data_IF_771181046525
#
_entry.id   IF_771181046525
#
_cell.length_a   1.000
_cell.length_b   1.000
_cell.length_c   1.000
_cell.angle_alpha   90.00
_cell.angle_beta   90.00
_cell.angle_gamma   90.00
#
_symmetry.space_group_name_H-M   'P 1'
#
loop_
_entity.id
_entity.type
_entity.pdbx_description
1 polymer ?
#
# COMPACT_ATOMS: atom_id res chain seq x y z
N UNK A 1 -13.54 15.56 8.25
CA UNK A 1 -11.93 14.81 8.12
C UNK A 1 -10.89 15.50 9.51
N UNK A 2 -10.70 14.34 10.20
CA UNK A 2 -9.81 14.60 11.50
C UNK A 2 -8.66 14.42 11.22
N UNK A 3 -7.51 14.48 12.02
CA UNK A 3 -6.28 14.44 12.34
C UNK A 3 -6.46 12.71 13.02
N UNK A 4 -5.34 11.74 12.79
CA UNK A 4 -5.38 10.88 13.89
C UNK A 4 -4.58 11.00 14.82
N UNK A 5 -5.18 10.36 16.03
CA UNK A 5 -4.57 9.76 17.00
C UNK A 5 -2.99 9.48 17.35
N UNK A 6 -2.38 9.54 18.57
CA UNK A 6 -1.45 9.04 18.70
C UNK A 6 -1.28 7.47 18.32
N UNK A 7 -2.33 6.75 19.08
CA UNK A 7 -2.17 5.14 18.89
C UNK A 7 -2.50 4.67 17.13
N UNK A 8 -3.53 5.16 16.58
CA UNK A 8 -3.84 5.09 15.23
C UNK A 8 -2.48 5.55 14.30
N UNK A 9 -2.04 6.51 14.73
CA UNK A 9 -0.63 7.27 13.59
C UNK A 9 0.80 6.01 13.72
N UNK A 10 1.07 5.38 15.05
CA UNK A 10 1.65 4.40 15.40
C UNK A 10 1.65 2.92 14.59
N UNK A 11 -0.42 2.98 14.18
CA UNK A 11 -0.73 1.48 13.77
C UNK A 11 -0.43 1.93 12.23
N UNK A 12 -0.29 3.05 11.58
CA UNK A 12 -0.06 3.25 10.31
C UNK A 12 1.26 3.05 9.96
N UNK A 13 2.06 3.95 10.71
CA UNK A 13 3.56 3.86 10.63
C UNK A 13 3.85 2.99 10.59
N UNK A 14 3.46 1.88 11.74
CA UNK A 14 4.51 0.38 11.87
C UNK A 14 4.18 -0.69 10.53
N UNK A 15 2.59 -0.22 10.10
CA UNK A 15 2.43 -1.09 8.91
C UNK A 15 3.16 -0.68 7.51
N UNK A 16 3.48 0.74 7.02
CA UNK A 16 3.93 1.34 6.04
C UNK A 16 5.63 0.90 6.24
N UNK A 17 6.29 1.04 7.63
CA UNK A 17 7.79 0.91 7.92
C UNK A 17 8.06 -0.04 7.49
N UNK A 18 7.00 -1.58 7.91
CA UNK A 18 7.34 -2.63 7.23
C UNK A 18 7.69 -3.08 5.59
N UNK A 19 6.88 -2.25 4.63
CA UNK A 19 7.40 -2.33 3.22
C UNK A 19 8.82 -1.24 3.05
N UNK A 20 8.48 -0.20 3.66
CA UNK A 20 9.66 1.03 2.83
C UNK A 20 11.01 1.33 4.07
N UNK A 21 11.20 0.24 5.32
CA UNK A 21 11.96 0.70 6.23
C UNK A 21 12.14 2.22 6.53
N UNK A 22 13.22 2.67 6.45
CA UNK A 22 14.00 3.91 7.01
C UNK A 22 13.27 5.19 5.28
N UNK A 23 13.15 4.62 4.69
CA UNK A 23 12.23 5.60 3.68
C UNK A 23 11.34 5.66 3.53
N UNK A 24 10.45 5.95 4.83
CA UNK A 24 9.48 6.37 5.43
C UNK A 24 9.81 7.76 6.13
N UNK A 25 10.28 8.69 5.63
CA UNK A 25 11.31 9.68 5.97
C UNK A 25 10.70 10.43 4.44
N UNK A 26 10.98 9.89 3.80
CA UNK A 26 10.22 10.59 2.18
C UNK A 26 9.11 10.60 2.39
N UNK A 27 8.29 9.99 2.33
CA UNK A 27 6.71 9.60 2.08
C UNK A 27 5.91 10.80 3.24
N UNK A 28 6.59 11.17 4.34
CA UNK A 28 6.56 12.56 5.25
C UNK A 28 6.92 13.77 4.89
N UNK A 29 8.32 13.90 4.80
CA UNK A 29 8.90 15.08 4.36
C UNK A 29 8.93 15.23 2.88
N UNK A 30 8.12 14.79 1.72
CA UNK A 30 8.11 15.09 0.47
C UNK A 30 7.22 16.17 0.56
N UNK A 31 7.97 17.95 -0.46
CA UNK A 31 7.31 18.64 -0.55
C UNK A 31 6.10 18.23 -1.40
N UNK A 32 5.05 18.61 -0.90
CA UNK A 32 3.85 18.66 -1.86
C UNK A 32 3.27 19.97 -3.07
N UNK A 33 3.71 20.04 -3.77
CA UNK A 33 3.05 20.82 -5.33
C UNK A 33 2.09 21.40 -5.41
N UNK A 34 1.19 20.61 -4.65
CA UNK A 34 0.01 20.43 -5.01
C UNK A 34 -1.21 21.66 -4.46
N UNK A 35 -1.19 22.51 -5.17
CA UNK A 35 -2.17 23.70 -4.90
C UNK A 35 -1.92 24.91 -5.56
N UNK A 36 -2.33 26.19 -5.18
CA UNK A 36 -2.17 27.60 -6.31
C UNK A 36 -0.80 28.34 -5.47
N UNK A 37 -0.71 27.19 -3.78
CA UNK A 37 0.30 28.30 -2.86
C UNK A 37 1.77 28.69 -3.81
N UNK A 38 2.74 28.90 -3.97
CA UNK A 38 4.06 29.08 -4.39
C UNK A 38 4.73 28.63 -3.64
N UNK A 39 4.87 28.39 -2.40
CA UNK A 39 5.81 27.54 -1.86
C UNK A 39 5.08 26.00 -1.35
N UNK A 40 6.09 25.00 -1.60
CA UNK A 40 5.69 23.80 -1.35
C UNK A 40 5.18 23.21 -0.18
N UNK A 41 4.15 22.65 0.06
CA UNK A 41 3.37 22.02 0.94
C UNK A 41 4.13 20.77 1.84
N UNK A 42 3.45 20.55 2.85
CA UNK A 42 3.20 19.12 3.09
C UNK A 42 2.49 18.41 3.04
N UNK A 43 2.16 16.55 3.02
CA UNK A 43 1.47 15.57 2.87
C UNK A 43 1.25 15.60 4.48
N UNK A 44 -0.15 15.13 4.78
CA UNK A 44 -0.69 14.80 5.80
C UNK A 44 -1.76 13.68 5.63
N UNK A 45 -1.41 12.64 7.05
CA UNK A 45 -2.39 11.90 6.75
C UNK A 45 -3.53 12.25 7.84
N UNK A 46 -4.76 11.92 7.17
CA UNK A 46 -6.31 12.13 7.83
C UNK A 46 -7.03 10.98 7.65
N UNK A 47 -8.40 11.20 8.73
CA UNK A 47 -9.49 10.24 8.72
C UNK A 47 -10.59 10.53 8.46
N UNK A 48 -10.94 9.70 7.30
CA UNK A 48 -12.20 9.90 7.31
C UNK A 48 -13.09 8.56 7.41
N UNK A 49 -14.33 8.37 7.59
CA UNK A 49 -15.06 7.19 7.72
C UNK A 49 -14.25 6.25 7.55
N UNK A 50 -13.62 5.94 8.59
CA UNK A 50 -12.75 4.63 9.11
C UNK A 50 -11.53 4.80 7.80
N UNK A 51 -11.35 5.34 6.83
CA UNK A 51 -10.00 5.41 5.96
C UNK A 51 -9.54 6.26 6.57
N UNK A 52 -7.90 5.86 6.20
CA UNK A 52 -6.89 6.86 5.86
C UNK A 52 -6.57 7.59 4.58
N UNK A 53 -6.44 8.37 4.41
CA UNK A 53 -5.77 9.21 3.22
C UNK A 53 -4.31 10.03 3.39
N UNK A 54 -3.70 9.72 2.33
CA UNK A 54 -2.72 10.74 2.19
C UNK A 54 -3.04 11.77 1.46
N UNK A 55 -2.92 12.70 1.40
CA UNK A 55 -3.30 14.70 1.00
C UNK A 55 -2.56 15.45 1.54
N UNK A 56 -1.74 16.35 0.52
CA UNK A 56 -1.51 17.84 0.58
C UNK A 56 -2.42 18.86 1.69
N UNK A 57 -1.75 19.41 2.40
CA UNK A 57 -2.21 20.56 3.60
C UNK A 57 -2.95 21.12 2.91
N UNK A 58 -2.86 21.68 1.25
CA UNK A 58 -3.41 22.74 0.83
C UNK A 58 -4.80 22.03 0.23
N UNK A 59 -4.62 20.34 -0.15
CA UNK A 59 -5.83 19.93 -0.33
C UNK A 59 -7.22 20.05 0.64
N UNK A 60 -6.55 19.62 1.67
CA UNK A 60 -7.25 19.47 3.18
C UNK A 60 -8.11 20.83 3.43
N UNK A 61 -7.08 21.93 3.52
CA UNK A 61 -7.92 23.56 3.68
C UNK A 61 -8.83 23.42 2.49
N UNK A 62 -9.21 23.23 1.87
CA UNK A 62 -10.04 23.59 0.98
C UNK A 62 -11.05 22.48 0.89
N UNK A 63 -10.87 20.86 1.56
CA UNK A 63 -11.95 20.30 1.48
C UNK A 63 -12.95 20.32 2.97
N UNK A 64 -12.21 21.29 3.45
CA UNK A 64 -13.32 21.99 4.60
C UNK A 64 -14.67 22.91 4.25
N UNK A 65 -14.89 22.76 2.90
CA UNK A 65 -16.04 23.59 2.46
C UNK A 65 -16.87 22.68 2.20
N UNK A 66 -16.18 21.51 2.25
CA UNK A 66 -17.64 20.19 1.85
C UNK A 66 -17.56 19.31 3.36
N UNK A 67 -18.74 19.13 3.51
CA UNK A 67 -19.82 18.40 4.57
C UNK A 67 -19.02 17.32 4.59
N UNK A 68 -18.77 16.80 6.44
CA UNK A 68 -18.71 15.55 6.21
C UNK A 68 -19.25 14.46 5.53
N UNK A 69 -20.42 14.49 5.44
CA UNK A 69 -21.41 13.75 4.88
C UNK A 69 -21.57 13.69 3.34
N UNK A 70 -21.15 14.48 2.59
CA UNK A 70 -20.83 14.17 1.08
C UNK A 70 -19.97 14.28 0.85
N UNK A 71 -19.11 14.38 1.51
CA UNK A 71 -17.06 13.98 1.20
C UNK A 71 -16.75 12.44 1.19
N UNK A 72 -16.72 12.30 -0.01
CA UNK A 72 -16.39 10.77 -0.20
C UNK A 72 -14.93 9.98 -0.09
N UNK A 73 -14.18 10.75 -0.83
CA UNK A 73 -12.79 10.32 -0.86
C UNK A 73 -11.98 11.69 -0.70
N UNK A 74 -10.32 11.63 0.13
CA UNK A 74 -9.56 13.06 -1.20
C UNK A 74 -8.08 12.23 -0.92
N UNK A 75 -7.61 12.71 -1.57
CA UNK A 75 -5.64 12.10 -2.25
C UNK A 75 -5.94 11.08 -2.39
N UNK A 76 -4.87 10.25 -1.62
CA UNK A 76 -4.68 8.58 -1.82
C UNK A 76 -5.06 7.97 -0.32
N UNK A 77 -6.22 6.95 -0.88
CA UNK A 77 -6.55 5.91 0.19
C UNK A 77 -5.19 5.32 0.97
N UNK A 78 -4.82 5.14 1.85
CA UNK A 78 -3.71 4.11 2.36
C UNK A 78 -3.91 3.40 3.04
N UNK A 79 -5.12 2.72 3.67
CA UNK A 79 -5.58 1.81 4.57
C UNK A 79 -7.36 2.45 5.20
N UNK A 80 -7.83 1.42 5.65
CA UNK A 80 -8.91 1.23 6.41
C UNK A 80 -8.65 0.75 8.33
N UNK A 81 -9.36 1.31 9.07
CA UNK A 81 -9.24 0.46 10.61
C UNK A 81 -10.38 -0.47 9.88
N UNK A 82 -10.01 -1.59 10.54
CA UNK A 82 -10.52 -2.96 11.24
C UNK A 82 -11.96 -2.45 12.06
N UNK A 83 -12.67 -3.50 12.25
CA UNK A 83 -13.41 -3.26 13.55
C UNK A 83 -12.33 -3.77 14.81
N UNK A 84 -11.78 -4.50 14.36
CA UNK A 84 -10.84 -5.20 15.51
C UNK A 84 -9.44 -3.98 16.05
N UNK A 85 -9.64 -2.78 15.64
CA UNK A 85 -8.54 -1.89 16.10
C UNK A 85 -7.49 -2.22 15.08
N UNK A 86 -7.14 -3.30 14.20
CA UNK A 86 -6.43 -3.27 13.08
C UNK A 86 -6.12 -2.38 12.28
N UNK A 87 -5.14 -1.67 11.63
CA UNK A 87 -4.89 -0.96 10.44
C UNK A 87 -4.62 -1.98 9.15
N UNK A 88 -5.12 -1.87 7.92
CA UNK A 88 -5.51 -2.60 7.02
C UNK A 88 -4.71 -1.74 5.84
N UNK A 89 -3.80 -2.27 4.96
CA UNK A 89 -3.27 -1.60 3.54
C UNK A 89 -4.45 -1.77 2.70
N UNK A 90 -4.43 -1.06 1.81
CA UNK A 90 -4.89 -1.08 0.97
C UNK A 90 -4.54 -1.11 -0.46
N UNK A 91 -4.77 -1.58 -1.39
CA UNK A 91 -4.03 -1.36 -3.24
C UNK A 91 -3.75 -0.12 -3.18
N UNK A 92 -4.67 0.75 -3.13
CA UNK A 92 -4.28 2.45 -3.29
C UNK A 92 -3.44 2.74 -3.50
N UNK A 93 -3.02 2.13 -1.83
CA UNK A 93 -1.15 2.92 -1.58
C UNK A 93 -0.12 2.54 -2.06
N UNK A 94 -0.38 1.34 -3.69
CA UNK A 94 0.89 0.51 -4.29
C UNK A 94 1.80 1.66 -4.65
N UNK A 95 1.55 2.78 -4.86
CA UNK A 95 2.22 4.00 -6.22
C UNK A 95 3.24 4.55 -4.51
N UNK A 96 2.82 5.09 -3.18
CA UNK A 96 3.81 5.50 -2.36
C UNK A 96 4.45 4.08 -1.84
N UNK A 97 4.11 3.12 -1.41
CA UNK A 97 4.86 1.79 -1.21
C UNK A 97 5.91 1.58 -2.17
N UNK A 98 5.55 2.07 -3.94
CA UNK A 98 6.32 0.97 -4.76
C UNK A 98 7.34 2.24 -4.88
N UNK A 99 7.64 3.32 -4.55
CA UNK A 99 8.24 4.23 -4.84
C UNK A 99 9.61 4.30 -3.82
N UNK A 100 9.37 3.88 -2.66
CA UNK A 100 10.13 3.73 -1.60
C UNK A 100 10.17 2.17 -0.42
N UNK A 101 9.72 1.54 -1.44
CA UNK A 101 9.87 -0.24 -1.29
C UNK A 101 11.28 -0.18 -0.95
N UNK A 102 12.14 -1.01 0.36
CA UNK A 102 13.08 -1.43 0.78
C UNK A 102 13.55 -2.60 -0.33
N UNK A 103 12.06 -3.80 0.01
CA UNK A 103 12.21 -5.17 -0.54
C UNK A 103 11.65 -5.25 -1.47
N UNK A 104 12.09 -5.87 -2.94
CA UNK A 104 11.33 -5.68 -4.01
C UNK A 104 11.17 -7.14 -4.45
N UNK A 105 10.22 -7.99 -5.05
CA UNK A 105 10.21 -8.67 -5.58
C UNK A 105 9.94 -9.06 -7.56
N UNK A 106 10.25 -9.58 -8.66
CA UNK A 106 9.98 -9.69 -9.78
C UNK A 106 9.13 -10.61 -10.54
N UNK A 107 8.07 -10.88 -10.77
CA UNK A 107 7.23 -11.87 -11.08
C UNK A 107 7.52 -12.18 -12.39
N UNK A 108 7.65 -13.41 -13.40
CA UNK A 108 7.68 -13.97 -14.51
C UNK A 108 6.24 -13.66 -15.18
N UNK A 109 6.05 -13.10 -16.76
CA UNK A 109 5.13 -12.81 -16.73
C UNK A 109 4.00 -13.95 -16.73
N UNK A 110 4.81 -15.70 -16.63
CA UNK A 110 3.57 -16.70 -16.84
C UNK A 110 3.14 -16.43 -15.23
N UNK A 111 3.28 -15.75 -14.17
CA UNK A 111 2.73 -16.02 -12.97
C UNK A 111 2.50 -14.54 -12.67
N UNK A 112 2.69 -13.55 -13.56
CA UNK A 112 1.53 -12.14 -13.26
C UNK A 112 -0.10 -12.51 -12.91
N UNK A 113 -0.53 -13.33 -13.97
CA UNK A 113 -1.78 -13.12 -14.02
C UNK A 113 -2.09 -13.92 -12.80
N UNK A 114 -1.74 -15.51 -12.04
CA UNK A 114 -1.88 -15.70 -11.15
C UNK A 114 -2.22 -14.80 -10.01
N UNK A 115 -1.25 -13.87 -9.43
CA UNK A 115 -0.96 -13.06 -8.76
C UNK A 115 -1.78 -12.08 -8.67
N UNK A 116 -2.14 -11.67 -10.12
CA UNK A 116 -3.22 -10.82 -10.34
C UNK A 116 -4.94 -11.33 -9.94
N UNK A 117 -4.96 -12.65 -9.57
CA UNK A 117 -6.03 -13.57 -9.18
C UNK A 117 -5.83 -13.61 -7.55
N UNK A 118 -5.65 -12.67 -6.92
CA UNK A 118 -5.13 -12.60 -5.34
C UNK A 118 -4.63 -14.24 -4.99
N UNK A 119 -3.61 -14.65 -6.09
CA UNK A 119 -3.01 -16.26 -5.45
C UNK A 119 -1.65 -15.79 -5.03
N UNK A 120 -1.10 -16.69 -4.13
CA UNK A 120 0.51 -16.75 -3.40
C UNK A 120 1.07 -16.47 -4.42
N UNK A 121 2.77 -16.09 -4.14
CA UNK A 121 3.46 -15.92 -5.26
C UNK A 121 4.23 -17.42 -5.00
N UNK A 122 4.24 -18.20 -5.56
CA UNK A 122 5.20 -19.88 -5.96
C UNK A 122 6.58 -19.48 -6.30
N UNK A 123 7.52 -20.11 -6.10
CA UNK A 123 9.20 -20.10 -6.07
C UNK A 123 9.30 -20.01 -7.61
N UNK A 124 8.50 -21.16 -8.69
CA UNK A 124 8.31 -21.21 -10.15
C UNK A 124 8.34 -20.12 -10.76
N UNK A 125 7.54 -19.07 -10.23
CA UNK A 125 7.01 -18.05 -11.24
C UNK A 125 8.21 -16.94 -10.60
N UNK A 126 8.95 -16.74 -9.44
CA UNK A 126 9.47 -16.12 -8.60
C UNK A 126 10.53 -15.71 -9.96
N UNK A 127 11.08 -14.07 -10.96
CA UNK A 127 11.74 -13.83 -11.28
C UNK A 127 13.16 -13.52 -10.65
N UNK A 128 13.04 -12.44 -10.00
CA UNK A 128 13.96 -11.50 -9.45
C UNK A 128 13.54 -11.31 -7.78
N UNK A 129 14.26 -11.33 -6.85
CA UNK A 129 14.25 -11.31 -5.29
C UNK A 129 15.18 -10.29 -5.19
N UNK A 130 15.04 -9.47 -3.94
CA UNK A 130 16.12 -8.35 -3.30
C UNK A 130 16.74 -9.10 -2.24
N UNK A 131 18.13 -8.19 -2.16
CA UNK A 131 18.78 -9.24 -1.04
C UNK A 131 17.90 -9.00 0.41
N UNK A 132 18.95 -9.48 1.24
CA UNK A 132 18.53 -9.50 2.54
C UNK A 132 17.10 -9.46 3.22
N UNK A 133 15.97 -10.09 2.70
CA UNK A 133 14.61 -10.64 3.00
C UNK A 133 14.47 -11.60 4.05
N UNK A 134 13.89 -11.15 5.11
CA UNK A 134 13.56 -12.36 6.26
C UNK A 134 12.21 -12.65 5.99
N UNK A 135 11.97 -13.50 6.68
CA UNK A 135 10.30 -13.79 6.70
C UNK A 135 9.54 -12.75 7.31
N UNK A 136 8.46 -12.43 7.14
CA UNK A 136 7.59 -12.06 8.04
C UNK A 136 8.12 -10.38 7.06
N UNK A 137 8.59 -9.93 6.27
CA UNK A 137 9.15 -8.63 6.05
C UNK A 137 8.18 -8.18 5.02
N UNK A 138 7.99 -6.84 5.03
CA UNK A 138 6.82 -6.18 3.68
C UNK A 138 7.88 -6.39 2.19
N UNK A 139 6.39 -6.90 1.20
CA UNK A 139 7.59 -7.06 0.10
C UNK A 139 6.44 -6.12 -0.80
N UNK A 140 6.89 -5.53 -1.75
CA UNK A 140 6.18 -4.99 -3.10
C UNK A 140 6.67 -6.03 -4.22
N UNK A 141 5.49 -6.19 -4.99
CA UNK A 141 5.67 -7.40 -6.40
C UNK A 141 5.76 -6.21 -7.28
N UNK A 142 6.82 -6.46 -8.26
CA UNK A 142 6.12 -6.05 -9.72
C UNK A 142 6.76 -7.30 -10.81
N UNK A 143 6.23 -6.80 -11.99
CA UNK A 143 6.69 -7.42 -13.24
C UNK A 143 7.43 -7.21 -13.60
N UNK A 144 8.46 -8.47 -14.45
CA UNK A 144 9.70 -7.72 -15.11
C UNK A 144 9.87 -6.45 -15.89
N UNK A 145 9.06 -5.99 -15.97
CA UNK A 145 8.86 -4.77 -16.95
C UNK A 145 9.15 -3.30 -15.98
N UNK A 146 9.12 -3.70 -14.76
CA UNK A 146 9.39 -2.88 -13.30
C UNK A 146 8.27 -2.13 -13.14
N UNK A 147 7.26 -2.80 -13.61
CA UNK A 147 5.73 -2.06 -13.31
C UNK A 147 5.26 -2.47 -11.66
N UNK A 148 4.80 -2.14 -10.87
CA UNK A 148 4.11 -2.70 -9.61
C UNK A 148 2.81 -3.48 -9.40
N UNK A 149 2.94 -4.35 -9.44
CA UNK A 149 1.44 -5.24 -9.65
C UNK A 149 0.84 -5.40 -8.10
N UNK A 150 1.44 -5.36 -7.02
CA UNK A 150 0.73 -5.44 -5.50
C UNK A 150 1.95 -5.20 -4.47
N UNK A 151 1.18 -6.12 -3.78
CA UNK A 151 2.26 -6.10 -2.15
C UNK A 151 1.77 -7.39 -1.36
N UNK A 152 3.10 -7.91 -0.43
CA UNK A 152 2.66 -8.93 0.20
C UNK A 152 3.49 -9.33 1.44
N UNK A 153 3.53 -10.00 1.77
CA UNK A 153 4.82 -10.51 3.19
C UNK A 153 5.21 -11.57 2.68
N UNK A 154 6.82 -11.50 2.91
CA UNK A 154 7.86 -12.90 2.94
C UNK A 154 7.53 -14.16 3.54
N UNK A 155 7.32 -15.18 2.91
CA UNK A 155 7.09 -16.63 3.64
C UNK A 155 8.09 -17.14 3.76
N UNK A 156 9.26 -16.63 3.46
CA UNK A 156 10.71 -17.16 2.95
C UNK A 156 12.02 -16.18 3.25
N UNK A 157 13.21 -16.78 4.11
CA UNK A 157 14.41 -15.46 3.19
C UNK A 157 14.79 -15.60 2.24
N UNK A 158 15.65 -14.75 1.42
CA UNK A 158 16.21 -14.61 0.26
C UNK A 158 16.85 -15.83 0.36
N UNK A 159 17.85 -16.42 1.24
CA UNK A 159 18.40 -17.45 1.04
C UNK A 159 18.01 -18.76 0.62
N UNK A 160 16.58 -18.94 1.33
CA UNK A 160 15.98 -20.12 1.54
C UNK A 160 15.29 -20.19 0.35
N UNK A 161 14.89 -19.14 0.03
CA UNK A 161 14.16 -19.18 -1.39
C UNK A 161 14.90 -19.08 -2.55
N UNK A 162 16.54 -19.90 -2.52
CA UNK A 162 17.13 -20.32 -3.47
C UNK A 162 17.02 -21.77 -3.50
N UNK A 163 16.68 -22.57 -2.33
CA UNK A 163 16.67 -23.65 -2.17
C UNK A 163 15.18 -24.13 -2.27
N UNK A 164 14.43 -23.73 -2.12
CA UNK A 164 12.76 -24.31 -2.57
C UNK A 164 12.44 -25.16 -3.61
N UNK A 165 11.57 -25.93 -2.81
CA UNK A 165 10.71 -26.46 -4.46
C UNK A 165 10.10 -25.31 -5.47
N UNK A 166 10.02 -25.29 -6.77
CA UNK A 166 8.98 -24.81 -7.31
C UNK A 166 7.53 -24.11 -7.31
N UNK A 167 7.01 -25.22 -6.26
CA UNK A 167 5.66 -24.94 -6.07
C UNK A 167 5.47 -24.82 -4.16
N UNK A 168 6.94 -23.77 -3.66
CA UNK A 168 6.42 -23.47 -2.46
C UNK A 168 6.14 -21.98 -2.61
N UNK A 169 5.71 -21.58 -1.35
CA UNK A 169 5.06 -20.28 -1.64
C UNK A 169 6.59 -19.52 -0.82
N UNK A 170 6.29 -18.24 -1.55
CA UNK A 170 7.90 -17.33 -1.02
C UNK A 170 7.02 -15.82 -0.97
N UNK A 171 5.98 -15.54 -1.61
CA UNK A 171 5.04 -14.67 -1.05
C UNK A 171 3.78 -14.81 -1.25
N UNK A 172 3.34 -14.19 0.42
CA UNK A 172 2.01 -14.11 0.81
C UNK A 172 1.66 -13.34 0.30
N UNK A 173 0.42 -13.32 -0.74
CA UNK A 173 -0.24 -12.38 -1.54
C UNK A 173 -0.86 -11.59 0.15
N UNK A 174 -1.48 -10.17 -0.43
CA UNK A 174 -2.07 -9.38 0.38
C UNK A 174 -3.06 -8.40 -0.06
N UNK A 175 -2.33 -7.77 -0.90
CA UNK A 175 -3.03 -6.92 -2.64
C UNK A 175 -2.65 -6.87 -3.63
N UNK A 176 -3.51 -6.76 -4.48
CA UNK A 176 -3.07 -7.10 -5.89
C UNK A 176 -3.89 -5.56 -6.70
N UNK A 177 -3.30 -4.81 -7.74
CA UNK A 177 -3.72 -4.44 -8.51
C UNK A 177 -5.41 -4.81 -9.79
N UNK A 178 -5.67 -6.35 -9.57
CA UNK A 178 -6.34 -7.05 -10.00
C UNK A 178 -7.61 -7.08 -8.87
N UNK A 179 -7.55 -6.09 -7.90
CA UNK A 179 -8.71 -5.99 -6.73
C UNK A 179 -9.92 -4.84 -7.31
N UNK A 180 -8.94 -3.87 -8.14
CA UNK A 180 -10.07 -2.74 -8.96
C UNK A 180 -11.04 -3.60 -9.97
N UNK A 181 -10.84 -4.39 -10.49
CA UNK A 181 -11.63 -5.24 -11.48
C UNK A 181 -12.45 -6.29 -10.62
N UNK A 182 -11.85 -6.89 -9.29
CA UNK A 182 -13.00 -7.92 -8.69
C UNK A 182 -14.00 -7.11 -7.39
N UNK A 183 -13.32 -5.79 -7.03
CA UNK A 183 -13.90 -5.03 -6.02
C UNK A 183 -14.85 -3.74 -6.66
N UNK A 184 -15.39 -3.97 -7.99
CA UNK A 184 -15.96 -2.60 -8.68
C UNK A 184 -17.57 -2.67 -7.56
N UNK A 185 -18.14 -3.73 -7.00
CA UNK A 185 -19.26 -3.97 -6.30
C UNK A 185 -19.47 -3.13 -4.61
N UNK A 186 -18.23 -3.29 -3.70
CA UNK A 186 -18.16 -3.12 -2.87
C UNK A 186 -17.94 -1.57 -2.44
N UNK A 187 -16.93 -0.46 -3.13
CA UNK A 187 -17.42 0.76 -2.97
C UNK A 187 -18.52 1.35 -2.61
N UNK A 188 -19.38 0.93 -3.38
CA UNK A 188 -21.09 1.22 -3.91
C UNK A 188 -22.01 1.58 -2.86
N UNK A 189 -21.37 0.19 -1.51
CA UNK A 189 -22.43 -0.09 -0.16
C UNK A 189 -21.63 0.93 0.56
N UNK A 190 -21.04 2.24 0.24
CA UNK A 190 -20.58 3.05 1.51
C UNK A 190 -21.18 4.66 1.43
N UNK A 191 -22.20 4.39 0.35
CA UNK A 191 -22.56 6.07 -0.17
C UNK A 191 -24.24 5.89 -0.04
N UNK A 192 -24.76 4.52 0.78
CA UNK A 192 -26.37 4.01 1.09
C UNK A 192 -26.35 4.13 2.57
N UNK A 193 -25.46 4.58 3.23
CA UNK A 193 -25.59 4.27 4.61
C UNK A 193 -24.92 6.33 5.17
#
# INVERSE_FOLDING_TARGET
>A
MRPLDEKETTAVFEKIFKFTGNNLKNIVENPSHEGPDKEPGRYCFRLHKNKVYYVSDSLVKRATNVARTKLASIGTCVGRFTHGGNFHLTIECLNLLAANAKHKVWLKPTSEMSFLYANHVLKGGLGRITESIAPGDGVVVFSMSDLPLGFGVAAKSTQDCRKLDPNAIVVLHQADIGEYLRMENQHEQIIEE
#
